data_IF_890102484562
#
_entry.id   IF_890102484562
#
_cell.length_a   1.000
_cell.length_b   1.000
_cell.length_c   1.000
_cell.angle_alpha   90.00
_cell.angle_beta   90.00
_cell.angle_gamma   90.00
#
_symmetry.space_group_name_H-M   'P 1'
#
loop_
_entity.id
_entity.type
_entity.pdbx_description
1 polymer ?
#
# COMPACT_ATOMS: atom_id res chain seq x y z
N UNK A 1 -19.52 3.14 6.82
CA UNK A 1 -19.37 4.40 6.01
C UNK A 1 -19.58 4.45 4.91
N UNK A 2 -20.81 5.01 4.04
CA UNK A 2 -20.77 4.53 2.09
C UNK A 2 -19.53 5.34 1.68
N UNK A 3 -19.18 4.40 0.63
CA UNK A 3 -17.90 4.47 -0.48
C UNK A 3 -18.49 5.82 -1.13
N UNK A 4 -17.90 7.02 -1.48
CA UNK A 4 -17.91 7.61 -2.53
C UNK A 4 -17.56 7.89 -3.31
N UNK A 5 -17.67 7.80 -4.73
CA UNK A 5 -16.25 7.73 -6.03
C UNK A 5 -15.98 9.01 -6.59
N UNK A 6 -14.92 9.51 -6.16
CA UNK A 6 -14.02 10.80 -7.04
C UNK A 6 -13.80 10.36 -8.16
N UNK A 7 -13.23 9.61 -9.08
CA UNK A 7 -12.98 9.28 -9.93
C UNK A 7 -12.91 7.80 -10.59
N UNK A 8 -12.99 7.33 -11.76
CA UNK A 8 -12.65 6.04 -12.14
C UNK A 8 -11.83 6.06 -13.35
N UNK A 9 -10.37 5.56 -13.23
CA UNK A 9 -9.52 5.17 -14.08
C UNK A 9 -9.49 3.56 -14.94
N UNK A 10 -9.33 3.23 -16.38
CA UNK A 10 -8.93 2.34 -16.69
C UNK A 10 -7.35 2.24 -17.68
N UNK A 11 -6.73 1.41 -17.34
CA UNK A 11 -5.29 1.29 -18.30
C UNK A 11 -5.08 -0.40 -18.88
N UNK A 12 -4.93 -0.02 -19.97
CA UNK A 12 -4.74 -1.60 -20.89
C UNK A 12 -3.82 -2.88 -19.79
N UNK A 13 -3.43 -3.74 -19.85
CA UNK A 13 -2.76 -4.85 -18.98
C UNK A 13 -1.19 -5.42 -19.76
N UNK A 14 -1.73 -4.58 -21.19
CA UNK A 14 -0.36 -5.29 -21.80
C UNK A 14 0.47 -3.84 -22.19
N UNK A 15 0.08 -2.55 -21.81
CA UNK A 15 1.28 -1.51 -22.35
C UNK A 15 -0.25 -0.79 -23.66
N UNK A 16 -1.44 -1.20 -23.72
CA UNK A 16 -1.93 -0.51 -25.01
C UNK A 16 -2.10 1.00 -24.63
N UNK A 17 -2.25 1.56 -25.29
CA UNK A 17 -2.76 2.77 -25.40
C UNK A 17 -4.13 2.92 -25.09
N UNK A 18 -5.07 3.76 -24.07
CA UNK A 18 -6.30 3.54 -24.27
C UNK A 18 -6.67 4.95 -24.26
N UNK A 19 -5.70 6.54 -24.01
CA UNK A 19 -6.17 7.84 -24.90
C UNK A 19 -5.10 8.53 -25.76
N UNK A 20 -5.65 9.46 -25.67
CA UNK A 20 -4.32 10.44 -26.55
C UNK A 20 -4.92 11.35 -27.52
N UNK A 21 -4.11 11.65 -28.81
CA UNK A 21 -4.24 12.02 -29.75
C UNK A 21 -4.84 11.13 -30.77
N UNK A 22 -5.98 11.41 -31.13
CA UNK A 22 -6.10 10.53 -32.44
C UNK A 22 -6.35 11.24 -33.76
N UNK A 23 -5.66 10.51 -34.91
CA UNK A 23 -5.96 10.83 -36.38
C UNK A 23 -7.51 10.23 -36.70
N UNK A 24 -8.33 11.39 -37.55
CA UNK A 24 -9.78 10.67 -38.02
C UNK A 24 -9.23 10.74 -39.46
N UNK A 25 -9.50 9.10 -40.32
CA UNK A 25 -10.06 9.21 -41.59
C UNK A 25 -11.11 9.68 -41.79
N UNK A 26 -11.08 11.19 -42.46
CA UNK A 26 -11.90 11.59 -43.18
C UNK A 26 -12.70 10.49 -44.37
N UNK A 27 -12.40 9.58 -45.05
CA UNK A 27 -12.95 8.86 -46.33
C UNK A 27 -13.91 7.90 -45.30
N UNK A 28 -13.51 7.09 -44.46
CA UNK A 28 -14.22 5.90 -44.05
C UNK A 28 -14.09 6.34 -42.54
N UNK A 29 -13.99 7.52 -41.24
CA UNK A 29 -14.48 7.71 -40.29
C UNK A 29 -13.70 6.96 -39.13
N UNK A 30 -12.59 6.15 -39.63
CA UNK A 30 -11.57 5.10 -38.84
C UNK A 30 -10.79 6.09 -37.44
N UNK A 31 -11.03 6.47 -36.40
CA UNK A 31 -10.18 7.07 -35.69
C UNK A 31 -8.92 5.84 -35.08
N UNK A 32 -8.06 6.48 -35.49
CA UNK A 32 -6.51 5.78 -35.40
C UNK A 32 -6.04 6.51 -33.96
N UNK A 33 -5.70 5.67 -32.56
CA UNK A 33 -4.35 6.47 -31.75
C UNK A 33 -3.31 6.83 -32.38
N UNK A 34 -2.74 7.99 -32.04
CA UNK A 34 -1.29 8.19 -32.58
C UNK A 34 0.19 7.57 -31.37
N UNK A 35 0.47 6.82 -32.13
CA UNK A 35 1.60 6.17 -30.97
C UNK A 35 2.52 7.62 -29.92
N UNK A 36 2.28 7.34 -29.13
CA UNK A 36 3.26 8.58 -28.25
C UNK A 36 4.70 7.40 -27.69
N UNK A 37 5.77 8.12 -28.16
CA UNK A 37 6.83 7.63 -27.60
C UNK A 37 7.44 7.88 -26.44
N UNK A 38 6.26 9.21 -25.47
CA UNK A 38 6.63 9.57 -24.27
C UNK A 38 5.59 9.79 -23.10
N UNK A 39 4.32 8.84 -23.43
CA UNK A 39 3.68 9.12 -22.32
C UNK A 39 2.74 7.59 -21.53
N UNK A 40 3.83 7.47 -20.28
CA UNK A 40 2.76 6.88 -19.15
C UNK A 40 1.70 7.61 -18.81
N UNK A 41 0.92 8.49 -19.82
CA UNK A 41 -0.03 9.39 -19.43
C UNK A 41 -1.67 8.92 -20.20
N UNK A 42 -0.48 8.14 -21.73
CA UNK A 42 -1.91 7.84 -23.13
C UNK A 42 -2.50 6.37 -22.72
N UNK A 43 -1.64 6.00 -21.47
CA UNK A 43 -2.00 4.25 -20.55
C UNK A 43 -3.08 4.14 -19.82
N UNK A 44 -3.80 5.64 -19.68
CA UNK A 44 -4.98 5.76 -18.84
C UNK A 44 -5.86 6.79 -19.23
N UNK A 45 -7.16 6.26 -19.55
CA UNK A 45 -8.28 6.73 -19.53
C UNK A 45 -8.96 6.84 -18.73
N UNK A 46 -9.29 8.52 -17.78
CA UNK A 46 -9.72 9.08 -16.71
C UNK A 46 -11.31 9.43 -17.00
N UNK A 47 -12.55 8.96 -15.73
CA UNK A 47 -13.35 10.10 -15.35
C UNK A 47 -13.49 10.31 -14.46
N UNK A 48 -13.81 11.97 -14.15
CA UNK A 48 -13.19 12.40 -12.81
C UNK A 48 -14.83 12.94 -12.62
N UNK A 49 -15.39 12.78 -11.59
CA UNK A 49 -16.62 13.27 -11.28
C UNK A 49 -16.09 14.37 -10.05
N UNK A 50 -17.25 15.66 -10.83
CA UNK A 50 -17.48 16.91 -10.04
C UNK A 50 -17.80 17.09 -8.64
N UNK A 51 -18.82 16.36 -8.39
CA UNK A 51 -19.27 15.83 -6.84
C UNK A 51 -19.14 14.43 -6.67
N UNK A 52 -18.29 13.39 -5.49
CA UNK A 52 -18.55 12.65 -5.52
C UNK A 52 -19.91 11.83 -5.67
N UNK A 53 -20.09 10.98 -6.17
CA UNK A 53 -20.68 9.62 -6.08
C UNK A 53 -20.84 8.86 -5.20
N UNK A 54 -21.89 8.49 -4.93
CA UNK A 54 -21.77 7.50 -3.48
C UNK A 54 -22.41 6.01 -3.71
N UNK A 55 -21.97 4.77 -3.70
CA UNK A 55 -21.79 3.98 -3.63
C UNK A 55 -23.15 3.23 -2.49
N UNK A 56 -23.89 2.46 -3.27
CA UNK A 56 -24.87 1.58 -2.13
C UNK A 56 -24.04 1.01 -1.57
N UNK A 57 -24.24 0.71 -0.17
CA UNK A 57 -23.91 0.09 0.95
C UNK A 57 -24.32 -1.57 1.13
N UNK A 58 -25.66 -2.21 0.35
CA UNK A 58 -25.89 -3.34 0.17
C UNK A 58 -25.47 -3.70 -1.36
N UNK A 59 -25.18 -4.72 -1.30
CA UNK A 59 -24.39 -5.37 -2.50
C UNK A 59 -26.05 -6.00 -3.41
N UNK A 60 -26.75 -5.19 -3.07
CA UNK A 60 -28.09 -5.16 -4.29
C UNK A 60 -27.67 -5.00 -5.98
N UNK A 61 -27.43 -6.02 -6.88
CA UNK A 61 -27.27 -5.45 -7.96
C UNK A 61 -28.17 -4.31 -8.51
N UNK A 62 -29.64 -4.68 -8.13
CA UNK A 62 -30.33 -3.00 -9.02
C UNK A 62 -30.14 -1.68 -8.37
N UNK A 63 -29.23 -1.57 -7.49
CA UNK A 63 -28.67 -0.10 -6.92
C UNK A 63 -27.23 -0.09 -7.59
N UNK A 64 -26.64 -0.60 -8.83
CA UNK A 64 -25.47 -0.16 -9.28
C UNK A 64 -25.47 1.53 -9.57
N UNK A 65 -24.28 1.97 -9.41
CA UNK A 65 -23.51 3.23 -10.21
C UNK A 65 -22.78 3.19 -11.73
N UNK A 66 -23.08 3.52 -12.60
CA UNK A 66 -23.12 2.94 -14.06
C UNK A 66 -21.63 4.29 -14.02
N UNK A 67 -20.96 3.81 -14.39
CA UNK A 67 -19.62 4.62 -15.24
C UNK A 67 -19.68 4.56 -16.87
N UNK A 68 -19.62 5.25 -17.20
CA UNK A 68 -18.94 5.32 -19.41
C UNK A 68 -18.04 5.85 -19.33
N UNK A 69 -17.35 4.81 -19.74
CA UNK A 69 -15.79 5.24 -20.12
C UNK A 69 -15.45 5.18 -22.01
N UNK A 70 -14.76 5.96 -22.71
CA UNK A 70 -14.56 5.90 -24.03
C UNK A 70 -13.03 5.44 -24.19
N UNK A 71 -13.38 4.03 -24.71
CA UNK A 71 -12.03 3.86 -25.05
C UNK A 71 -11.57 3.25 -26.08
N UNK A 72 -10.35 3.27 -27.10
CA UNK A 72 -10.49 2.72 -28.29
C UNK A 72 -10.80 1.38 -28.68
N UNK A 73 -11.04 1.18 -29.65
CA UNK A 73 -11.75 0.03 -30.39
C UNK A 73 -10.34 -1.10 -30.58
N UNK A 74 -9.55 -1.32 -29.55
CA UNK A 74 -8.77 -2.63 -29.45
C UNK A 74 -8.52 -3.87 -28.88
N UNK A 75 -8.13 -5.15 -28.95
CA UNK A 75 -7.93 -6.17 -28.77
C UNK A 75 -6.91 -6.08 -27.70
N UNK A 76 -7.63 -5.86 -26.09
CA UNK A 76 -6.76 -5.89 -24.94
C UNK A 76 -6.56 -7.39 -24.64
N UNK A 77 -5.08 -8.08 -25.01
CA UNK A 77 -5.15 -9.46 -25.11
C UNK A 77 -5.04 -9.90 -23.24
N UNK A 78 -4.31 -8.86 -22.58
CA UNK A 78 -4.35 -9.61 -21.01
C UNK A 78 -5.42 -8.81 -20.11
N UNK A 79 -6.08 -8.29 -20.88
CA UNK A 79 -7.47 -7.31 -20.40
C UNK A 79 -6.95 -6.14 -19.76
N UNK A 80 -8.05 -4.98 -19.06
CA UNK A 80 -7.98 -4.29 -18.66
C UNK A 80 -7.90 -3.92 -17.31
N UNK A 81 -7.28 -2.58 -16.56
CA UNK A 81 -7.45 -2.52 -14.88
C UNK A 81 -7.86 -1.20 -14.30
N UNK A 82 -9.14 -1.51 -13.99
CA UNK A 82 -9.98 -0.34 -13.44
C UNK A 82 -9.47 0.29 -12.04
N UNK A 83 -9.07 1.28 -11.84
CA UNK A 83 -8.19 1.81 -10.78
C UNK A 83 -9.39 3.09 -10.12
N UNK A 84 -10.52 2.93 -9.15
CA UNK A 84 -10.88 3.74 -8.43
C UNK A 84 -10.61 4.54 -7.63
N UNK A 85 -10.82 5.84 -7.11
CA UNK A 85 -10.61 6.28 -6.54
C UNK A 85 -11.87 6.91 -5.93
N UNK A 86 -11.92 6.87 -4.50
CA UNK A 86 -13.05 7.45 -3.32
C UNK A 86 -12.84 9.24 -3.14
N UNK A 87 -13.42 9.52 -2.42
CA UNK A 87 -13.91 10.96 -1.95
C UNK A 87 -12.49 11.09 -0.99
N UNK A 88 -12.12 10.29 -0.16
CA UNK A 88 -11.31 10.18 0.76
C UNK A 88 -9.82 9.67 0.18
N UNK A 89 -9.61 9.51 -1.39
CA UNK A 89 -8.50 9.74 -1.86
C UNK A 89 -7.63 8.02 -1.35
N UNK A 90 -8.90 7.12 -0.92
CA UNK A 90 -8.73 5.78 -1.23
C UNK A 90 -8.73 4.98 -2.61
N UNK A 91 -7.29 4.12 -2.96
CA UNK A 91 -7.92 3.71 -4.02
C UNK A 91 -8.03 2.29 -4.48
N UNK A 92 -8.80 1.57 -5.55
CA UNK A 92 -9.26 0.45 -5.69
C UNK A 92 -8.75 0.12 -7.18
N UNK A 93 -8.29 -0.85 -7.17
CA UNK A 93 -7.81 -1.50 -8.82
C UNK A 93 -8.35 -2.98 -8.67
N UNK A 94 -9.15 -3.17 -9.46
CA UNK A 94 -9.96 -4.27 -10.59
C UNK A 94 -9.42 -4.63 -11.87
N UNK A 95 -8.98 -5.44 -11.96
CA UNK A 95 -8.69 -6.30 -13.22
C UNK A 95 -10.10 -7.19 -14.10
N UNK A 96 -9.90 -7.16 -15.08
CA UNK A 96 -10.88 -8.11 -16.44
C UNK A 96 -9.66 -9.37 -15.86
N UNK A 97 -10.66 -10.22 -15.79
CA UNK A 97 -10.34 -12.00 -15.64
C UNK A 97 -9.20 -12.27 -16.66
N UNK A 98 -9.60 -11.85 -18.02
CA UNK A 98 -9.00 -12.16 -19.45
C UNK A 98 -8.71 -11.11 -20.33
N UNK A 99 -8.53 -11.73 -21.55
CA UNK A 99 -8.49 -10.43 -22.93
C UNK A 99 -10.02 -10.13 -22.80
N UNK A 100 -10.22 -8.03 -23.50
CA UNK A 100 -11.37 -8.03 -23.83
C UNK A 100 -11.10 -7.26 -24.72
N UNK A 101 -12.04 -7.36 -26.10
CA UNK A 101 -12.02 -7.08 -27.26
C UNK A 101 -12.88 -5.52 -27.05
N UNK A 102 -13.07 -4.12 -27.41
CA UNK A 102 -13.22 -3.24 -27.82
C UNK A 102 -13.78 -3.26 -29.33
N UNK A 103 -15.15 -3.50 -29.57
CA UNK A 103 -15.38 -2.73 -31.01
C UNK A 103 -15.90 -1.30 -31.19
N UNK A 104 -15.37 -0.67 -32.36
CA UNK A 104 -15.96 0.52 -32.55
C UNK A 104 -17.36 0.70 -32.67
N UNK A 105 -17.89 1.96 -32.00
CA UNK A 105 -19.62 2.38 -31.79
C UNK A 105 -20.07 1.34 -31.40
N UNK A 106 -19.59 0.38 -30.62
CA UNK A 106 -20.22 -0.64 -29.90
C UNK A 106 -20.26 -0.35 -28.12
N UNK A 107 -21.77 -0.21 -28.06
CA UNK A 107 -21.59 0.15 -26.08
C UNK A 107 -21.19 -1.40 -25.42
N UNK A 108 -20.51 -1.41 -25.00
CA UNK A 108 -20.03 -2.83 -24.44
C UNK A 108 -20.46 -3.05 -22.56
N UNK A 109 -21.35 -3.23 -22.17
CA UNK A 109 -21.55 -3.69 -20.56
C UNK A 109 -20.81 -4.35 -19.91
N UNK A 110 -20.22 -4.17 -18.99
CA UNK A 110 -19.30 -4.76 -17.78
C UNK A 110 -19.95 -5.21 -16.61
N UNK A 111 -19.91 -6.67 -16.41
CA UNK A 111 -20.33 -7.79 -15.26
C UNK A 111 -19.97 -6.38 -14.02
N UNK A 112 -20.78 -6.41 -12.87
CA UNK A 112 -20.73 -5.54 -11.54
C UNK A 112 -19.05 -5.93 -11.32
N UNK A 113 -18.41 -4.93 -10.98
CA UNK A 113 -17.07 -5.10 -10.88
C UNK A 113 -17.54 -4.45 -8.70
N UNK A 114 -17.47 -5.94 -7.92
CA UNK A 114 -17.36 -5.05 -6.98
C UNK A 114 -15.96 -4.16 -6.11
N UNK A 115 -16.37 -3.51 -5.36
CA UNK A 115 -15.43 -1.77 -5.23
C UNK A 115 -15.17 -2.73 -4.00
N UNK A 116 -14.28 -3.29 -3.46
CA UNK A 116 -13.61 -3.77 -2.44
C UNK A 116 -13.28 -2.88 -1.90
N UNK A 117 -13.09 -2.37 -0.40
CA UNK A 117 -12.10 -1.67 0.02
C UNK A 117 -10.86 -1.72 0.16
N UNK A 118 -10.26 -1.65 -0.22
CA UNK A 118 -8.58 -1.72 -0.61
C UNK A 118 -8.11 -0.30 0.56
N UNK A 119 -8.24 -0.48 1.72
CA UNK A 119 -7.55 0.24 2.71
C UNK A 119 -6.25 0.09 1.98
N UNK A 120 -5.34 0.88 1.68
CA UNK A 120 -4.02 1.43 0.82
C UNK A 120 -2.99 0.58 1.70
N UNK A 121 -2.13 -0.60 1.42
CA UNK A 121 -1.42 -1.18 1.91
C UNK A 121 -0.60 -0.04 3.02
N UNK A 122 -0.85 -0.38 4.49
CA UNK A 122 -0.71 0.51 4.78
C UNK A 122 0.58 -0.15 5.46
N UNK A 123 2.01 0.07 5.14
CA UNK A 123 3.18 -0.40 6.09
C UNK A 123 3.55 0.10 7.66
N UNK A 124 2.51 1.49 7.66
CA UNK A 124 2.70 1.30 9.48
C UNK A 124 1.48 1.85 9.98
N UNK A 125 1.18 1.70 11.05
CA UNK A 125 -0.13 1.88 11.23
C UNK A 125 0.37 2.36 12.89
N UNK A 126 -0.45 3.68 13.23
CA UNK A 126 -0.32 4.43 13.79
C UNK A 126 -1.22 4.71 14.88
N UNK A 127 -0.89 5.00 16.21
CA UNK A 127 -2.12 5.11 17.54
C UNK A 127 -1.71 5.90 18.47
N UNK A 128 -2.07 6.81 18.97
CA UNK A 128 -2.13 7.73 20.15
C UNK A 128 -1.99 6.59 21.55
N UNK A 129 -3.09 5.69 21.55
CA UNK A 129 -3.63 4.97 22.93
C UNK A 129 -2.89 3.78 22.74
N UNK A 130 -3.44 3.48 24.18
CA UNK A 130 -3.58 1.89 24.70
C UNK A 130 -4.43 1.37 23.76
N UNK A 131 -4.17 -0.16 23.62
CA UNK A 131 -5.30 -0.93 23.22
C UNK A 131 -4.83 -1.86 22.39
N UNK A 132 -5.76 -2.71 21.49
CA UNK A 132 -5.38 -3.74 20.44
C UNK A 132 -5.81 -3.01 19.12
N UNK A 133 -4.76 -3.22 18.69
CA UNK A 133 -4.79 -2.34 16.87
C UNK A 133 -5.07 -3.82 16.22
N UNK A 134 -6.39 -3.84 15.29
CA UNK A 134 -6.56 -4.72 14.56
C UNK A 134 -6.46 -4.48 13.21
N UNK A 135 -5.46 -5.73 12.31
CA UNK A 135 -4.94 -5.32 11.45
C UNK A 135 -5.41 -6.53 10.13
N UNK A 136 -6.22 -6.36 9.29
CA UNK A 136 -6.75 -7.30 8.50
C UNK A 136 -5.28 -7.22 7.36
N UNK A 137 -4.77 -8.78 7.28
CA UNK A 137 -3.72 -8.92 6.46
C UNK A 137 -4.13 -9.64 5.23
N UNK A 138 -5.48 -9.68 4.82
CA UNK A 138 -5.63 -10.66 3.82
C UNK A 138 -5.80 -9.39 2.50
N UNK A 139 -5.11 -8.14 2.62
CA UNK A 139 -4.61 -7.59 1.48
C UNK A 139 -3.40 -7.06 1.23
N UNK A 140 -2.05 -7.97 2.19
CA UNK A 140 -0.86 -8.08 1.80
C UNK A 140 -0.36 -9.23 1.23
N UNK A 141 0.34 -8.76 0.23
CA UNK A 141 0.84 -10.42 -0.80
C UNK A 141 2.32 -10.02 -0.88
N UNK A 142 3.04 -10.88 -1.01
CA UNK A 142 4.83 -11.44 -1.38
C UNK A 142 4.65 -10.79 -2.73
N UNK A 143 5.42 -9.32 -2.62
CA UNK A 143 6.19 -9.68 -3.86
C UNK A 143 7.11 -10.22 -4.48
N UNK A 144 6.83 -11.71 -4.60
CA UNK A 144 7.43 -13.13 -5.12
C UNK A 144 6.77 -12.46 -6.77
N UNK A 145 8.31 -11.64 -7.33
CA UNK A 145 7.77 -11.87 -9.05
C UNK A 145 8.25 -10.42 -9.57
N UNK A 146 8.67 -10.32 -10.49
CA UNK A 146 9.03 -9.11 -11.11
C UNK A 146 8.49 -7.97 -11.07
N UNK A 147 9.47 -7.12 -9.90
CA UNK A 147 9.54 -5.90 -9.68
C UNK A 147 10.40 -4.51 -10.66
N UNK A 148 9.26 -4.75 -11.66
CA UNK A 148 9.58 -3.15 -12.28
C UNK A 148 9.10 -2.17 -12.21
N UNK A 149 10.59 -1.24 -12.07
CA UNK A 149 9.76 0.45 -11.57
C UNK A 149 8.76 0.88 -12.82
N UNK A 150 8.20 0.21 -13.97
CA UNK A 150 7.56 0.73 -14.58
C UNK A 150 6.03 0.15 -14.48
N UNK A 151 6.20 -1.14 -13.60
CA UNK A 151 4.89 -1.51 -13.10
C UNK A 151 5.09 -1.34 -11.97
N UNK A 152 4.27 -0.37 -11.08
CA UNK A 152 3.87 -0.46 -9.76
C UNK A 152 3.60 -1.67 -9.70
N UNK A 153 4.08 -2.56 -8.60
CA UNK A 153 3.74 -4.20 -8.06
C UNK A 153 2.20 -3.79 -7.83
N UNK A 154 1.76 -4.85 -9.18
CA UNK A 154 0.52 -5.13 -9.03
C UNK A 154 0.70 -6.24 -7.67
N UNK A 155 -0.20 -6.02 -6.55
CA UNK A 155 -0.57 -6.57 -5.73
C UNK A 155 -1.23 -7.87 -6.28
N UNK A 156 -0.67 -8.81 -6.56
CA UNK A 156 -1.35 -10.17 -6.83
C UNK A 156 -2.04 -10.40 -6.01
N UNK A 157 -3.30 -10.03 -5.55
CA UNK A 157 -4.25 -10.34 -4.92
C UNK A 157 -4.92 -12.06 -4.71
N UNK A 158 -3.89 -12.75 -4.98
CA UNK A 158 -4.31 -14.24 -4.88
C UNK A 158 -4.22 -14.96 -3.66
N UNK A 159 -4.43 -14.26 -2.40
CA UNK A 159 -4.39 -14.55 -1.17
C UNK A 159 -2.95 -15.33 -0.70
N UNK A 160 -2.18 -15.60 -1.46
CA UNK A 160 -1.40 -16.95 -1.41
C UNK A 160 -0.07 -17.17 -0.21
N UNK A 161 -0.04 -15.68 0.19
CA UNK A 161 0.32 -15.38 1.19
C UNK A 161 -0.15 -15.38 2.94
N UNK A 162 -1.39 -14.85 2.56
CA UNK A 162 -2.07 -15.14 3.70
C UNK A 162 -2.43 -16.34 4.15
N UNK A 163 -2.73 -17.30 2.92
CA UNK A 163 -3.01 -19.09 3.30
C UNK A 163 -1.71 -19.34 3.98
N UNK A 164 -0.43 -18.72 3.88
CA UNK A 164 0.86 -19.04 4.78
C UNK A 164 1.35 -18.76 5.58
N UNK A 165 0.62 -17.27 6.62
CA UNK A 165 1.05 -16.55 7.72
C UNK A 165 0.07 -17.76 8.77
N UNK A 166 0.87 -18.24 9.92
CA UNK A 166 -0.20 -19.33 10.97
C UNK A 166 0.48 -18.52 12.22
N UNK A 167 1.32 -17.73 12.41
CA UNK A 167 1.71 -16.57 13.47
C UNK A 167 2.30 -15.32 13.52
N UNK A 168 1.99 -14.56 14.25
CA UNK A 168 2.97 -13.53 14.56
C UNK A 168 4.31 -13.58 15.49
N UNK A 169 4.87 -12.56 15.18
CA UNK A 169 6.23 -11.86 15.94
C UNK A 169 6.58 -11.01 16.28
N UNK A 170 7.40 -10.58 16.94
CA UNK A 170 7.94 -9.40 17.00
C UNK A 170 9.37 -9.19 16.99
N UNK A 171 10.01 -8.29 15.62
CA UNK A 171 11.32 -8.61 15.74
C UNK A 171 12.15 -7.09 16.43
N UNK A 172 11.31 -6.07 16.55
CA UNK A 172 11.97 -4.95 17.73
C UNK A 172 10.93 -4.59 18.09
N UNK A 173 11.18 -4.17 19.10
CA UNK A 173 10.70 -2.30 20.18
C UNK A 173 11.80 -1.47 20.16
N UNK A 174 10.82 -0.46 20.19
CA UNK A 174 12.40 0.72 20.25
C UNK A 174 11.17 1.88 21.07
N UNK A 175 12.00 2.50 22.31
CA UNK A 175 11.02 3.26 23.13
C UNK A 175 12.46 4.33 23.33
N UNK A 176 12.24 5.43 23.78
CA UNK A 176 12.58 6.21 24.53
C UNK A 176 13.57 6.08 25.60
N UNK A 177 14.75 6.31 26.16
CA UNK A 177 15.95 6.05 26.97
C UNK A 177 15.28 6.37 28.42
N UNK A 178 14.23 7.21 27.95
CA UNK A 178 13.64 7.67 29.49
C UNK A 178 12.48 7.02 30.03
N UNK A 179 11.78 5.83 28.96
CA UNK A 179 10.69 5.39 29.07
C UNK A 179 10.78 4.44 30.07
N UNK A 180 9.73 3.84 30.51
CA UNK A 180 9.59 2.50 31.37
C UNK A 180 8.55 1.99 31.27
N UNK A 181 8.58 0.77 30.24
CA UNK A 181 7.79 0.04 29.47
C UNK A 181 7.93 -0.31 28.23
N UNK A 182 7.23 -0.92 27.35
CA UNK A 182 7.54 -1.01 26.15
C UNK A 182 6.18 -0.69 25.18
N UNK A 183 6.19 -0.49 23.81
CA UNK A 183 5.74 -0.06 22.98
C UNK A 183 4.47 -1.76 23.27
N UNK A 184 4.62 -2.67 23.49
CA UNK A 184 3.70 -3.49 23.29
C UNK A 184 3.32 -4.03 24.57
N UNK A 185 2.12 -4.25 25.09
CA UNK A 185 1.46 -4.79 26.28
C UNK A 185 1.73 -6.03 26.31
N UNK A 186 1.57 -6.98 25.09
CA UNK A 186 1.57 -8.48 24.77
C UNK A 186 2.07 -8.84 23.56
N UNK A 187 2.54 -10.08 23.06
CA UNK A 187 3.06 -10.46 21.93
C UNK A 187 1.78 -10.30 21.19
N UNK A 188 2.21 -9.88 20.00
CA UNK A 188 0.94 -9.80 18.50
C UNK A 188 0.30 -11.49 18.48
N UNK A 189 -0.43 -11.62 18.22
CA UNK A 189 -1.20 -12.81 17.41
C UNK A 189 -1.70 -12.36 16.24
N UNK A 190 -2.20 -13.74 15.72
CA UNK A 190 -2.45 -14.19 14.09
C UNK A 190 -3.81 -15.10 14.18
N UNK A 191 -5.21 -14.48 14.07
CA UNK A 191 -6.60 -14.93 14.66
C UNK A 191 -7.04 -15.00 12.93
N UNK A 192 -6.91 -15.98 12.54
CA UNK A 192 -7.78 -15.97 10.79
C UNK A 192 -6.58 -15.04 10.06
N UNK A 193 -7.33 -14.08 9.43
CA UNK A 193 -6.76 -12.82 8.90
C UNK A 193 -6.62 -11.77 9.21
N UNK A 194 -6.70 -11.45 10.76
CA UNK A 194 -6.76 -10.77 11.39
C UNK A 194 -4.97 -10.70 12.37
N UNK A 195 -4.04 -9.75 12.20
CA UNK A 195 -3.19 -9.93 13.10
C UNK A 195 -3.70 -8.99 14.34
N UNK A 196 -3.44 -9.05 15.51
CA UNK A 196 -3.85 -7.97 16.69
C UNK A 196 -2.49 -8.04 17.40
N UNK A 197 -2.80 -6.70 17.57
CA UNK A 197 -1.21 -5.82 18.23
C UNK A 197 -1.70 -4.92 19.19
N UNK A 198 -1.02 -6.29 20.53
CA UNK A 198 -1.21 -5.24 21.64
C UNK A 198 -0.58 -4.41 21.95
N UNK A 199 -1.12 -2.35 21.80
CA UNK A 199 0.06 -1.43 22.55
C UNK A 199 -0.26 -1.19 23.95
N UNK A 200 0.74 -1.02 24.53
CA UNK A 200 0.64 -0.55 26.25
C UNK A 200 0.53 1.14 26.21
N UNK A 201 0.28 2.00 25.03
CA UNK A 201 0.28 3.58 24.81
C UNK A 201 1.79 4.10 25.47
N UNK A 202 2.68 3.20 25.59
CA UNK A 202 3.99 3.64 25.64
C UNK A 202 4.75 4.12 24.11
N UNK A 203 5.37 5.47 24.00
CA UNK A 203 5.42 6.11 22.70
C UNK A 203 7.04 5.52 22.44
N UNK A 204 6.51 5.30 20.99
CA UNK A 204 8.17 4.59 20.48
C UNK A 204 7.13 3.97 19.23
N UNK A 205 8.27 2.64 19.03
CA UNK A 205 8.01 1.72 17.63
C UNK A 205 8.33 0.60 17.64
N UNK A 206 7.32 0.19 16.86
CA UNK A 206 7.70 -1.87 17.04
C UNK A 206 8.02 -2.65 15.30
N UNK A 207 8.17 -3.08 15.27
CA UNK A 207 8.13 -4.01 14.09
C UNK A 207 7.74 -5.47 14.38
N UNK A 208 6.70 -5.67 13.76
CA UNK A 208 5.54 -7.17 13.63
C UNK A 208 6.02 -7.56 12.29
N UNK A 209 5.99 -8.97 12.90
CA UNK A 209 5.97 -9.95 11.30
C UNK A 209 5.28 -11.08 11.22
N UNK A 210 4.21 -11.38 10.19
CA UNK A 210 3.94 -12.53 10.03
C UNK A 210 4.76 -13.43 9.99
N UNK A 211 4.23 -14.95 9.95
CA UNK A 211 5.42 -16.05 9.48
C UNK A 211 4.69 -17.39 8.97
N UNK A 212 4.73 -17.60 7.86
CA UNK A 212 4.55 -19.17 7.60
C UNK A 212 4.71 -20.44 8.54
N UNK A 213 4.39 -21.25 8.28
CA UNK A 213 4.81 -22.72 9.28
C UNK A 213 6.29 -22.88 9.17
N UNK A 214 7.37 -22.58 8.25
CA UNK A 214 8.55 -22.79 8.44
C UNK A 214 9.12 -22.05 9.25
N UNK A 215 8.48 -20.79 9.68
CA UNK A 215 8.83 -19.65 10.71
C UNK A 215 9.56 -17.98 9.74
N UNK A 216 9.67 -18.39 8.49
CA UNK A 216 10.24 -17.22 7.36
C UNK A 216 8.87 -16.40 7.48
N UNK A 217 9.64 -14.77 7.93
CA UNK A 217 8.86 -13.87 7.75
C UNK A 217 8.03 -13.96 6.25
N UNK A 218 6.67 -13.71 6.32
CA UNK A 218 6.06 -13.34 4.93
C UNK A 218 5.39 -11.58 4.62
N UNK A 219 5.49 -10.79 5.60
CA UNK A 219 5.32 -9.70 5.86
C UNK A 219 5.66 -9.07 7.33
N UNK A 220 5.97 -7.82 7.06
CA UNK A 220 5.97 -6.66 8.36
C UNK A 220 5.34 -5.39 8.11
N UNK A 221 4.80 -5.35 9.73
CA UNK A 221 3.93 -3.94 10.13
C UNK A 221 4.89 -2.85 10.79
N UNK A 222 5.31 -1.71 10.30
CA UNK A 222 6.05 -0.93 11.11
C UNK A 222 4.52 -0.63 11.86
N UNK A 223 4.98 -0.47 13.70
CA UNK A 223 3.84 0.05 14.56
C UNK A 223 4.45 1.35 15.74
N UNK A 224 3.38 2.54 14.68
CA UNK A 224 4.11 3.42 15.67
C UNK A 224 3.21 3.86 16.69
N UNK A 225 3.62 4.45 17.97
CA UNK A 225 2.52 4.89 19.03
C UNK A 225 3.10 6.43 19.20
N UNK A 226 2.13 7.26 18.58
CA UNK A 226 2.56 8.35 19.09
C UNK A 226 1.21 9.51 19.22
N UNK A 227 0.95 10.96 19.40
CA UNK A 227 0.21 11.59 18.84
C UNK A 227 0.66 12.73 17.55
N UNK A 228 0.23 11.76 16.65
CA UNK A 228 0.82 12.70 15.75
C UNK A 228 -0.25 13.59 14.85
N UNK A 229 -0.34 14.77 14.46
CA UNK A 229 -1.51 15.11 13.75
C UNK A 229 -0.77 15.79 12.31
N UNK A 230 -2.02 15.55 11.40
CA UNK A 230 -1.51 16.30 10.63
C UNK A 230 -1.77 17.47 10.06
N UNK A 231 -0.51 17.71 9.70
CA UNK A 231 -0.57 19.66 9.35
C UNK A 231 -1.14 19.72 7.58
N UNK A 232 -1.98 20.81 7.09
CA UNK A 232 -2.33 20.91 6.34
C UNK A 232 -1.79 22.08 5.45
N UNK A 233 -0.74 21.91 4.59
CA UNK A 233 -0.38 22.21 3.37
C UNK A 233 -1.55 23.34 2.62
N UNK A 234 -1.11 24.38 2.48
CA UNK A 234 -1.56 25.14 1.01
C UNK A 234 -0.89 25.47 0.19
N UNK A 235 -0.69 25.41 -1.25
CA UNK A 235 0.19 25.89 -1.96
C UNK A 235 -1.00 26.52 -3.23
N UNK A 236 -0.34 27.56 -4.02
CA UNK A 236 -1.08 28.38 -4.44
C UNK A 236 -1.89 27.71 -6.39
N UNK A 237 -0.30 26.98 -6.32
CA UNK A 237 -0.46 26.51 -7.91
C UNK A 237 -1.29 24.96 -7.53
N UNK A 238 -0.67 24.57 -6.66
CA UNK A 238 -0.89 22.74 -6.48
C UNK A 238 -2.00 22.45 -5.75
N UNK A 239 -2.88 23.45 -5.27
CA UNK A 239 -3.96 23.12 -3.83
C UNK A 239 -3.80 22.75 -2.59
N UNK A 240 -4.31 22.36 -1.63
CA UNK A 240 -3.86 21.83 -0.16
C UNK A 240 -3.77 20.22 -0.65
N UNK A 241 -2.37 20.48 0.52
CA UNK A 241 -1.80 19.20 0.78
C UNK A 241 -2.35 18.50 2.39
N UNK A 242 -1.93 17.38 2.85
CA UNK A 242 -1.88 17.16 4.66
C UNK A 242 -0.44 16.66 4.16
N UNK A 243 0.32 16.81 5.28
CA UNK A 243 1.95 16.54 5.84
C UNK A 243 1.89 15.67 7.48
N UNK A 244 2.53 14.91 7.95
CA UNK A 244 2.73 14.56 8.85
C UNK A 244 3.30 15.69 9.70
N UNK A 245 3.28 15.86 11.14
CA UNK A 245 3.50 16.78 11.39
C UNK A 245 4.89 16.78 12.34
N UNK A 246 5.58 15.69 11.51
CA UNK A 246 6.62 15.42 12.29
C UNK A 246 7.59 13.60 11.42
N UNK A 247 9.03 13.76 11.18
CA UNK A 247 9.47 12.76 10.69
C UNK A 247 8.77 11.11 11.27
N UNK A 248 8.91 9.73 10.32
CA UNK A 248 8.00 8.83 10.61
C UNK A 248 8.54 8.11 11.56
N UNK A 249 8.24 7.42 12.05
CA UNK A 249 8.47 7.27 13.44
C UNK A 249 9.13 7.83 14.79
N UNK A 250 8.99 9.11 14.60
CA UNK A 250 9.30 10.39 15.35
C UNK A 250 8.16 10.45 16.48
N UNK A 251 8.75 10.03 17.62
CA UNK A 251 7.72 10.69 19.03
C UNK A 251 7.61 12.04 19.89
N UNK A 252 8.11 12.63 19.22
CA UNK A 252 8.52 14.26 19.10
C UNK A 252 8.30 15.22 17.73
N UNK A 253 8.00 16.56 18.58
CA UNK A 253 7.65 17.26 17.31
C UNK A 253 9.39 18.29 17.66
N UNK A 254 9.41 18.33 18.60
CA UNK A 254 10.65 19.22 19.59
C UNK A 254 11.82 19.71 18.72
N UNK A 255 12.38 20.46 18.03
CA UNK A 255 13.38 21.19 17.55
C UNK A 255 14.53 20.80 18.15
N UNK A 256 15.98 19.88 17.87
CA UNK A 256 16.88 19.20 18.24
C UNK A 256 16.65 18.36 18.93
N UNK A 257 15.83 17.77 19.68
CA UNK A 257 14.88 15.99 20.53
C UNK A 257 15.31 15.44 19.58
N UNK A 258 16.21 14.37 20.23
CA UNK A 258 16.49 12.85 19.29
C UNK A 258 15.25 12.49 18.92
N UNK A 259 14.27 12.82 19.73
CA UNK A 259 13.03 11.93 19.58
C UNK A 259 12.42 12.40 18.26
N UNK A 260 12.55 13.11 17.42
CA UNK A 260 12.11 13.80 16.51
C UNK A 260 12.47 13.48 15.10
N UNK A 261 13.63 12.88 15.14
CA UNK A 261 14.64 11.92 13.81
C UNK A 261 13.52 10.95 13.01
N UNK A 262 12.39 10.47 14.25
CA UNK A 262 12.50 9.27 13.32
C UNK A 262 13.14 7.68 13.38
N UNK A 263 12.59 7.12 12.49
CA UNK A 263 12.86 5.88 12.18
C UNK A 263 13.96 5.62 11.41
N UNK A 264 14.66 4.88 10.93
CA UNK A 264 15.91 4.93 9.95
C UNK A 264 15.52 3.96 8.67
N UNK A 265 15.61 4.58 7.60
CA UNK A 265 15.07 3.69 6.26
C UNK A 265 16.81 3.47 5.56
N UNK A 266 16.42 2.38 5.56
CA UNK A 266 17.02 1.98 4.32
C UNK A 266 16.87 2.06 2.65
N UNK A 267 17.54 2.65 1.71
CA UNK A 267 17.11 3.06 0.42
C UNK A 267 16.20 1.58 -0.25
N UNK A 268 14.84 1.41 -0.72
CA UNK A 268 14.35 0.69 -1.32
C UNK A 268 13.75 -0.78 -0.95
N UNK A 269 13.31 -0.22 1.04
CA UNK A 269 13.20 -0.97 1.71
C UNK A 269 11.53 -0.44 2.50
N UNK A 270 11.00 -1.31 2.80
CA UNK A 270 9.70 -0.81 2.89
C UNK A 270 9.77 -0.26 4.66
N UNK A 271 10.34 -1.35 5.40
CA UNK A 271 10.67 -1.33 6.62
C UNK A 271 11.75 -0.76 7.63
N UNK A 272 11.36 0.11 8.65
CA UNK A 272 12.00 1.09 9.35
C UNK A 272 13.25 0.29 9.92
N UNK A 273 14.47 0.77 10.26
CA UNK A 273 15.34 -0.19 11.49
C UNK A 273 15.34 1.38 13.04
N UNK A 274 15.24 0.74 14.10
CA UNK A 274 15.13 1.56 15.51
C UNK A 274 16.48 2.73 15.20
N UNK A 275 16.17 3.46 15.83
CA UNK A 275 17.94 4.69 16.07
C UNK A 275 18.74 3.52 17.04
N UNK A 276 20.22 4.13 16.99
CA UNK A 276 20.80 3.15 17.87
C UNK A 276 20.90 3.49 18.84
N UNK A 277 20.34 4.55 19.26
CA UNK A 277 20.91 5.36 20.95
C UNK A 277 19.33 5.17 21.71
N UNK A 278 18.48 4.58 21.58
CA UNK A 278 17.25 4.86 22.12
C UNK A 278 17.43 2.92 22.99
N UNK A 279 16.42 2.48 23.52
CA UNK A 279 16.02 0.66 23.65
C UNK A 279 16.08 0.45 23.15
N UNK A 280 16.38 -0.65 22.64
CA UNK A 280 15.56 -1.85 21.52
C UNK A 280 15.51 -3.13 22.57
N UNK A 281 14.24 -3.56 22.14
CA UNK A 281 13.76 -5.03 22.59
C UNK A 281 13.94 -6.10 21.66
N UNK A 282 14.26 -7.54 22.14
CA UNK A 282 13.76 -8.49 20.95
C UNK A 282 12.29 -9.50 21.09
N UNK A 283 11.45 -8.59 21.80
CA UNK A 283 10.57 -9.03 22.32
C UNK A 283 9.29 -7.97 23.32
N UNK A 284 8.34 -8.00 23.38
CA UNK A 284 7.22 -7.00 24.30
C UNK A 284 7.41 -7.65 25.87
N UNK A 285 8.16 -8.28 26.03
CA UNK A 285 8.27 -8.93 27.61
C UNK A 285 9.17 -8.72 27.84
N UNK A 286 10.39 -8.53 27.55
CA UNK A 286 11.72 -8.90 27.77
C UNK A 286 12.92 -7.45 27.50
N UNK A 287 13.58 -7.02 28.70
CA UNK A 287 14.87 -6.09 27.96
C UNK A 287 15.75 -6.62 27.66
N UNK A 288 15.64 -6.87 26.25
CA UNK A 288 16.85 -7.58 25.89
C UNK A 288 17.25 -6.43 24.75
N UNK A 289 18.60 -5.67 25.16
CA UNK A 289 19.32 -5.02 24.69
C UNK A 289 19.63 -5.48 23.17
N UNK A 290 18.76 -5.92 22.24
CA UNK A 290 18.74 -6.50 21.01
C UNK A 290 20.10 -5.96 19.92
N UNK A 291 21.27 -6.46 19.84
CA UNK A 291 22.07 -5.56 18.85
C UNK A 291 21.03 -6.41 17.04
N UNK A 292 20.82 -4.72 16.60
CA UNK A 292 20.07 -5.03 15.20
C UNK A 292 21.19 -5.15 14.21
N UNK A 293 21.52 -6.37 14.26
CA UNK A 293 22.90 -6.22 13.25
C UNK A 293 23.01 -7.85 12.65
N UNK A 294 21.87 -8.10 12.20
CA UNK A 294 22.06 -8.85 11.22
C UNK A 294 22.67 -7.88 9.82
N UNK A 295 24.00 -8.01 9.35
CA UNK A 295 24.14 -8.13 8.35
C UNK A 295 24.37 -8.40 7.15
N UNK A 296 24.12 -8.30 5.72
CA UNK A 296 23.99 -9.04 4.93
C UNK A 296 25.11 -7.94 3.60
N UNK A 297 25.86 -9.36 2.82
CA UNK A 297 26.56 -8.20 1.80
C UNK A 297 25.89 -8.17 0.56
N UNK A 298 25.70 -7.47 0.08
CA UNK A 298 24.81 -7.41 -1.73
C UNK A 298 25.02 -8.70 -2.37
N UNK A 299 24.43 -9.65 -3.05
CA UNK A 299 24.62 -10.55 -3.81
C UNK A 299 23.38 -10.62 -4.71
N UNK A 300 23.42 -11.35 -5.94
CA UNK A 300 22.20 -11.64 -6.74
C UNK A 300 20.67 -11.81 -6.04
N UNK A 301 20.84 -12.59 -4.58
CA UNK A 301 19.78 -13.04 -3.48
C UNK A 301 19.19 -11.53 -3.05
N UNK A 302 20.85 -11.34 -2.17
CA UNK A 302 20.71 -10.15 -1.48
C UNK A 302 20.30 -8.81 -1.76
N UNK A 303 19.65 -8.12 -1.42
CA UNK A 303 19.37 -7.04 -1.86
C UNK A 303 17.91 -7.04 -2.59
N UNK A 304 17.49 -8.21 -3.02
CA UNK A 304 16.40 -8.30 -3.71
C UNK A 304 14.91 -7.68 -2.92
N UNK A 305 14.02 -7.40 -3.57
CA UNK A 305 12.27 -6.98 -2.79
C UNK A 305 12.15 -8.12 -1.79
N UNK A 306 12.15 -9.10 -2.65
CA UNK A 306 12.15 -10.66 -1.96
C UNK A 306 12.45 -11.34 -0.86
N UNK A 307 13.87 -10.49 -0.60
CA UNK A 307 15.05 -10.87 0.21
C UNK A 307 14.76 -9.69 1.60
N UNK A 308 14.55 -8.34 1.28
CA UNK A 308 14.10 -7.68 2.36
C UNK A 308 13.01 -7.71 2.70
N UNK A 309 11.64 -8.91 2.44
CA UNK A 309 10.06 -8.76 2.98
C UNK A 309 10.80 -10.15 3.56
N UNK A 310 11.54 -11.10 3.22
CA UNK A 310 11.62 -11.94 4.45
C UNK A 310 12.99 -12.14 5.46
N UNK A 311 13.69 -10.73 5.44
CA UNK A 311 14.75 -10.55 6.32
C UNK A 311 14.24 -8.84 6.52
N UNK A 312 13.02 -8.66 6.98
CA UNK A 312 13.04 -7.14 7.21
C UNK A 312 13.80 -6.06 8.59
N UNK A 313 14.69 -7.05 9.31
CA UNK A 313 15.24 -6.53 10.37
C UNK A 313 16.86 -6.38 9.92
N UNK A 314 17.23 -7.34 8.77
CA UNK A 314 18.56 -7.10 8.21
C UNK A 314 19.35 -5.82 7.24
N UNK A 315 20.05 -5.10 7.84
CA UNK A 315 20.64 -4.60 7.06
C UNK A 315 21.85 -4.95 6.10
N UNK A 316 21.78 -4.73 4.81
CA UNK A 316 22.29 -4.62 3.56
C UNK A 316 23.27 -3.73 3.16
N UNK A 317 24.59 -4.30 2.81
CA UNK A 317 26.00 -3.16 2.91
C UNK A 317 25.79 -3.91 0.71
N UNK A 318 27.00 -2.90 0.61
CA UNK A 318 27.98 -3.12 -0.52
C UNK A 318 29.26 -3.51 -0.22
#
# INVERSE_FOLDING_TARGET
MGISIKSVAVRGNDGEQVSGIADVNAADGIVSLRKSSTLSAAATALVTCDTSVPLSADNNPSAHTDFVLFLPAVNYTKGLTFVITDAAGRIYEQATPGAFTIEAGVVKPMELLPVTLYYGKANCYRTASAGTLEIDVTPYYSLAGDYTYENRPRVNINGELVDKAVSATVLWTQTNSSSSGDVLSAIPALEGTTLKVPVSGVKGNALVAIRDASGKNVWSFHIWVTEASDLTYINEERGTFKMMDRNLGATSVTPKDQNAYGAWYQWGRKDPFPRPLDIVRSSATTVDNKELTANATTSAEVGTVSYTISNPDTRIFS
#
